data_IF_483448980116
#
_entry.id   IF_483448980116
#
_cell.length_a   1.000
_cell.length_b   1.000
_cell.length_c   1.000
_cell.angle_alpha   90.00
_cell.angle_beta   90.00
_cell.angle_gamma   90.00
#
_symmetry.space_group_name_H-M   'P 1'
#
loop_
_entity.id
_entity.type
_entity.pdbx_description
1 polymer ?
#
# COMPACT_ATOMS: atom_id res chain seq x y z
N UNK A 1 -7.57 4.98 -3.79
CA UNK A 1 -7.34 6.04 -2.70
C UNK A 1 -5.86 6.91 -2.94
N UNK A 2 -6.09 7.81 -2.32
CA UNK A 2 -5.30 8.77 -2.28
C UNK A 2 -3.49 8.41 -2.79
N UNK A 3 -2.77 7.75 -2.87
CA UNK A 3 -1.68 7.60 -3.13
C UNK A 3 -1.69 6.84 -4.70
N UNK A 4 -2.66 6.13 -4.88
CA UNK A 4 -3.14 6.07 -6.46
C UNK A 4 -3.11 7.83 -7.85
N UNK A 5 -4.63 8.34 -7.03
CA UNK A 5 -4.00 9.91 -7.54
C UNK A 5 -3.00 10.44 -7.47
N UNK A 6 -1.98 10.51 -6.43
CA UNK A 6 -0.96 11.15 -6.05
C UNK A 6 -0.05 10.97 -7.16
N UNK A 7 0.15 9.41 -7.53
CA UNK A 7 0.89 8.28 -8.90
C UNK A 7 0.44 9.13 -10.30
N UNK A 8 -0.46 8.80 -10.14
CA UNK A 8 -1.08 9.31 -11.40
C UNK A 8 -1.14 10.77 -12.13
N UNK A 9 -0.75 12.06 -10.81
CA UNK A 9 -0.85 13.47 -10.98
C UNK A 9 0.88 13.62 -11.26
N UNK A 10 1.41 13.24 -10.57
CA UNK A 10 2.53 13.28 -10.48
C UNK A 10 3.67 12.53 -11.43
N UNK A 11 2.88 11.49 -12.59
CA UNK A 11 2.78 10.96 -14.02
C UNK A 11 2.95 11.46 -14.89
N UNK A 12 1.23 12.41 -14.80
CA UNK A 12 1.10 13.32 -15.90
C UNK A 12 1.70 14.57 -15.97
N UNK A 13 2.36 15.21 -14.93
CA UNK A 13 2.62 16.43 -14.82
C UNK A 13 4.61 16.26 -15.25
N UNK A 14 5.23 14.99 -14.48
CA UNK A 14 5.79 15.09 -15.42
C UNK A 14 6.46 13.30 -16.01
N UNK A 15 6.40 12.91 -16.77
CA UNK A 15 6.40 11.69 -17.39
C UNK A 15 7.61 10.91 -17.07
N UNK A 16 8.89 11.40 -16.92
CA UNK A 16 10.10 10.43 -16.92
C UNK A 16 10.66 10.75 -15.03
N UNK A 17 9.71 11.12 -14.11
CA UNK A 17 9.82 10.79 -12.96
C UNK A 17 9.68 9.83 -12.73
N UNK A 18 10.42 9.10 -11.72
CA UNK A 18 10.58 7.44 -10.83
C UNK A 18 9.66 7.66 -10.02
N UNK A 19 9.09 6.93 -9.73
CA UNK A 19 7.70 7.07 -8.50
C UNK A 19 7.77 5.62 -7.53
N UNK A 20 8.00 5.93 -6.62
CA UNK A 20 8.27 4.65 -5.65
C UNK A 20 7.53 4.39 -4.64
N UNK A 21 6.04 3.58 -4.47
CA UNK A 21 5.54 3.94 -3.54
C UNK A 21 5.97 2.81 -2.03
N UNK A 22 5.34 3.47 -1.04
CA UNK A 22 5.42 2.43 -0.13
C UNK A 22 4.57 1.53 0.08
N UNK A 23 4.78 0.23 0.22
CA UNK A 23 3.66 -1.08 0.27
C UNK A 23 3.62 -1.48 1.50
N UNK A 24 2.65 -1.22 2.25
CA UNK A 24 1.95 -1.43 3.69
C UNK A 24 0.57 -1.12 4.32
N UNK A 25 0.39 -1.73 4.81
CA UNK A 25 -1.06 -1.21 5.30
C UNK A 25 -1.19 -0.76 6.63
N UNK A 26 -0.27 -0.06 7.06
CA UNK A 26 -0.39 0.11 8.59
C UNK A 26 -1.16 1.72 8.88
N UNK A 27 -1.24 2.67 7.72
CA UNK A 27 -2.13 3.88 7.57
C UNK A 27 -3.52 3.45 6.92
N UNK A 28 -3.91 2.36 6.77
CA UNK A 28 -5.38 1.68 5.61
C UNK A 28 -6.30 0.87 7.27
N UNK A 29 -5.18 0.29 8.44
CA UNK A 29 -5.89 -0.16 9.20
C UNK A 29 -6.07 0.41 10.39
N UNK A 30 -7.23 -0.12 11.13
CA UNK A 30 -7.82 0.63 12.61
C UNK A 30 -6.90 0.36 13.72
N UNK A 31 -6.01 -0.55 13.32
CA UNK A 31 -5.08 -0.96 14.46
C UNK A 31 -3.75 -0.19 14.38
N UNK A 32 -3.53 0.21 12.83
CA UNK A 32 -2.24 0.70 12.66
C UNK A 32 -1.49 -0.06 12.16
N UNK A 33 -1.12 -1.58 12.23
CA UNK A 33 -0.01 -2.66 12.60
C UNK A 33 -0.27 -2.72 10.91
N UNK A 34 0.75 -3.02 10.24
CA UNK A 34 1.14 -3.11 8.94
C UNK A 34 1.05 -4.22 8.11
N UNK A 35 -0.24 -5.47 8.95
CA UNK A 35 -0.67 -6.64 8.26
C UNK A 35 -2.06 -6.63 8.87
N UNK A 36 -2.71 -8.19 8.62
CA UNK A 36 -3.96 -8.66 9.07
C UNK A 36 -3.39 -8.87 10.29
N UNK A 37 -4.43 -8.30 11.39
CA UNK A 37 -4.06 -8.85 12.78
C UNK A 37 -5.25 -10.21 12.95
N UNK A 38 -4.23 -11.41 13.59
CA UNK A 38 -5.17 -12.49 14.34
C UNK A 38 -4.43 -13.00 15.25
N UNK A 39 -5.05 -12.95 16.95
CA UNK A 39 -4.96 -13.41 17.77
C UNK A 39 -3.80 -12.90 18.57
N UNK A 40 -3.85 -11.30 18.33
CA UNK A 40 -3.21 -10.73 19.00
C UNK A 40 -1.67 -10.31 17.82
N UNK A 41 -1.45 -10.76 17.13
CA UNK A 41 -0.52 -10.93 16.09
C UNK A 41 -0.72 -10.83 14.56
N UNK A 42 0.12 -10.24 13.93
CA UNK A 42 0.07 -9.86 12.41
C UNK A 42 0.27 -11.26 11.67
N UNK A 43 -0.63 -11.76 10.74
CA UNK A 43 -0.61 -12.68 10.19
C UNK A 43 -0.09 -12.54 8.68
N UNK A 44 1.71 -13.38 8.11
CA UNK A 44 2.43 -13.21 7.80
C UNK A 44 1.65 -13.29 6.55
N UNK A 45 1.10 -14.48 5.61
CA UNK A 45 0.56 -14.83 4.82
C UNK A 45 -1.08 -14.50 4.47
N UNK A 46 -1.69 -14.17 5.04
CA UNK A 46 -3.02 -13.10 4.85
C UNK A 46 -2.49 -11.35 4.95
N UNK A 47 -1.34 -11.19 5.01
CA UNK A 47 -1.23 -9.82 4.62
C UNK A 47 -0.64 -9.69 3.64
N UNK A 48 0.67 -11.14 2.93
CA UNK A 48 1.27 -10.78 1.97
C UNK A 48 0.11 -10.48 0.65
N UNK A 49 -0.80 -11.60 0.35
CA UNK A 49 -1.78 -11.46 -0.34
C UNK A 49 -2.39 -9.88 -0.43
N UNK A 50 -2.41 -8.90 0.35
CA UNK A 50 -2.79 -7.77 0.74
C UNK A 50 -2.15 -6.57 0.15
N UNK A 51 -0.89 -7.17 0.75
CA UNK A 51 0.69 -6.35 -0.02
C UNK A 51 0.54 -6.29 -1.59
N UNK A 52 0.27 -7.46 -2.07
CA UNK A 52 0.63 -8.06 -3.54
C UNK A 52 -0.50 -6.87 -4.66
N UNK A 53 -2.13 -7.23 -3.91
CA UNK A 53 -2.70 -6.22 -4.17
C UNK A 53 -2.78 -4.74 -4.61
N UNK A 54 -2.53 -4.64 -3.15
CA UNK A 54 -1.69 -3.12 -3.12
C UNK A 54 -0.54 -2.12 -3.88
N UNK A 55 0.47 -3.35 -4.38
CA UNK A 55 1.73 -3.35 -5.31
C UNK A 55 1.11 -3.52 -6.59
N UNK A 56 0.25 -4.17 -6.98
CA UNK A 56 -0.90 -4.09 -8.86
C UNK A 56 -2.11 -2.68 -8.26
N UNK A 57 -2.11 -2.05 -7.49
CA UNK A 57 -2.79 -1.28 -7.80
C UNK A 57 -2.30 0.18 -7.58
N UNK A 58 -0.75 0.14 -7.59
CA UNK A 58 -0.11 1.72 -7.59
C UNK A 58 0.38 2.00 -8.36
#
# INVERSE_FOLDING_TARGET
GVVQQAVRAMKDAVRDLVVVTDVCLCEYTSHGHCGVVRDGDVDNDATLELLAKTAVSH
#
